data_IF_689579610584
#
_entry.id   IF_689579610584
#
_cell.length_a   1.000
_cell.length_b   1.000
_cell.length_c   1.000
_cell.angle_alpha   90.00
_cell.angle_beta   90.00
_cell.angle_gamma   90.00
#
_symmetry.space_group_name_H-M   'P 1'
#
loop_
_entity.id
_entity.type
_entity.pdbx_description
1 polymer ?
#
# COMPACT_ATOMS: atom_id res chain seq x y z
N UNK A 1 -5.69 19.35 0.69
CA UNK A 1 -5.80 18.34 0.43
C UNK A 1 -6.88 17.07 1.11
N UNK A 2 -7.19 15.93 0.84
CA UNK A 2 -8.74 15.28 0.98
C UNK A 2 -8.21 15.01 2.38
N UNK A 3 -10.28 15.33 2.94
CA UNK A 3 -10.58 14.70 3.99
C UNK A 3 -10.91 13.33 4.63
N UNK A 4 -11.16 12.19 3.43
CA UNK A 4 -11.00 10.90 3.19
C UNK A 4 -10.46 10.25 2.11
N UNK A 5 -10.02 9.06 1.89
CA UNK A 5 -9.46 8.43 1.06
C UNK A 5 -10.35 7.58 0.78
N UNK A 6 -10.49 7.30 -0.99
CA UNK A 6 -11.02 5.91 -1.52
C UNK A 6 -9.89 5.33 -2.24
N UNK A 7 -10.35 4.00 -2.50
CA UNK A 7 -8.71 3.24 -2.67
C UNK A 7 -9.93 1.64 -3.59
N UNK A 8 -9.55 2.06 -4.82
CA UNK A 8 -10.48 1.12 -6.06
C UNK A 8 -9.06 -0.15 -6.25
N UNK A 9 -9.91 -0.86 -6.57
CA UNK A 9 -8.65 -1.89 -6.78
C UNK A 9 -7.76 -1.67 -8.26
N UNK A 10 -6.30 -1.74 -7.62
CA UNK A 10 -5.50 -1.41 -8.80
C UNK A 10 -3.60 -2.57 -8.43
N UNK A 11 -2.89 -2.31 -8.95
CA UNK A 11 -2.14 -2.68 -9.23
C UNK A 11 -1.10 -2.76 -8.29
N UNK A 12 0.27 -2.94 -8.54
CA UNK A 12 1.09 -2.68 -7.36
C UNK A 12 1.70 -1.28 -6.63
N UNK A 13 1.12 -0.21 -7.89
CA UNK A 13 1.16 1.26 -7.27
C UNK A 13 0.09 1.63 -6.59
N UNK A 14 -1.10 1.04 -6.70
CA UNK A 14 -1.76 1.43 -5.76
C UNK A 14 -2.37 0.47 -4.30
N UNK A 15 -1.43 -0.45 -4.40
CA UNK A 15 -1.04 -0.93 -3.10
C UNK A 15 0.22 0.07 -2.52
N UNK A 16 1.36 0.09 -3.02
CA UNK A 16 2.18 1.01 -2.21
C UNK A 16 1.77 2.35 -1.31
N UNK A 17 0.56 2.91 -2.22
CA UNK A 17 -0.49 3.89 -1.67
C UNK A 17 -0.98 3.28 -0.80
N UNK A 18 -1.92 2.38 -0.76
CA UNK A 18 -2.16 1.96 0.94
C UNK A 18 -1.13 1.87 1.64
N UNK A 19 -0.09 0.72 1.40
CA UNK A 19 0.88 0.67 2.61
C UNK A 19 1.33 2.05 3.00
N UNK A 20 1.15 3.29 2.19
CA UNK A 20 1.71 4.14 2.32
C UNK A 20 0.75 5.18 3.52
N UNK A 21 -0.27 4.66 3.30
CA UNK A 21 -1.68 5.22 4.44
C UNK A 21 -1.50 4.70 5.21
N UNK A 22 -1.44 3.44 5.09
CA UNK A 22 -1.33 3.08 6.89
C UNK A 22 -0.12 2.67 7.66
N UNK A 23 0.87 3.18 7.01
CA UNK A 23 2.21 3.57 7.68
C UNK A 23 1.60 5.02 8.60
N UNK A 24 1.26 5.68 7.67
CA UNK A 24 1.32 7.30 8.46
C UNK A 24 0.25 6.75 9.49
N UNK A 25 -1.34 5.99 9.39
CA UNK A 25 -2.02 6.28 10.23
C UNK A 25 -1.92 4.97 11.22
N UNK A 26 -0.62 4.33 11.39
CA UNK A 26 0.07 3.41 12.57
C UNK A 26 0.21 4.34 13.39
N UNK A 27 1.48 5.23 13.18
CA UNK A 27 2.14 6.21 13.66
C UNK A 27 1.49 6.39 15.06
N UNK A 28 1.69 6.16 16.54
CA UNK A 28 1.24 6.71 17.64
C UNK A 28 0.88 7.88 17.97
N UNK A 29 1.26 8.95 17.84
CA UNK A 29 1.17 10.28 16.96
C UNK A 29 -0.18 10.40 16.40
N UNK A 30 -0.77 9.60 15.35
CA UNK A 30 -2.04 10.03 14.20
C UNK A 30 -3.49 9.26 15.09
N UNK A 31 -2.91 8.57 16.39
CA UNK A 31 -4.22 7.76 16.96
C UNK A 31 -5.64 8.54 16.94
N UNK A 32 -5.35 10.02 16.91
CA UNK A 32 -6.40 10.59 17.34
C UNK A 32 -7.09 11.45 15.97
N UNK A 33 -6.23 10.94 14.94
CA UNK A 33 -6.51 11.83 13.53
C UNK A 33 -7.75 10.89 12.96
N UNK A 34 -8.91 11.61 12.26
CA UNK A 34 -10.07 11.02 11.96
C UNK A 34 -9.43 11.42 10.38
N UNK A 35 -9.23 10.41 9.88
CA UNK A 35 -8.93 10.08 8.23
C UNK A 35 -9.63 8.70 7.77
N UNK A 36 -10.78 9.04 7.19
CA UNK A 36 -11.56 7.98 6.51
C UNK A 36 -10.47 7.29 5.19
N UNK A 37 -10.46 5.87 5.30
CA UNK A 37 -10.07 5.31 4.35
C UNK A 37 -11.22 3.71 4.18
N UNK A 38 -11.60 3.96 3.10
CA UNK A 38 -12.37 3.10 2.38
C UNK A 38 -11.72 1.98 0.82
N UNK A 39 -11.93 1.01 1.06
CA UNK A 39 -11.35 0.09 0.12
C UNK A 39 -12.89 -0.25 -0.78
N UNK A 40 -13.15 -0.12 -2.10
CA UNK A 40 -14.35 -0.25 -2.41
C UNK A 40 -14.10 -0.39 -3.98
N UNK A 41 -15.18 -1.14 -4.42
CA UNK A 41 -15.13 -1.46 -5.83
C UNK A 41 -16.27 -2.48 -6.04
N UNK A 42 -16.59 -2.90 -7.57
CA UNK A 42 -17.54 -3.79 -7.61
C UNK A 42 -17.59 -5.41 -7.20
N UNK A 43 -18.60 -5.85 -7.76
CA UNK A 43 -18.84 -7.43 -6.82
C UNK A 43 -17.51 -8.13 -7.36
N UNK A 44 -17.19 -7.91 -8.66
CA UNK A 44 -15.91 -8.88 -9.25
C UNK A 44 -14.69 -8.73 -8.54
N UNK A 45 -14.23 -7.46 -7.94
CA UNK A 45 -13.36 -7.21 -7.03
C UNK A 45 -13.23 -7.82 -5.89
N UNK A 46 -14.09 -8.39 -5.43
CA UNK A 46 -14.30 -8.99 -3.95
C UNK A 46 -13.01 -10.07 -3.87
N UNK A 47 -12.49 -10.27 -4.50
CA UNK A 47 -11.41 -11.91 -4.69
C UNK A 47 -9.90 -10.73 -4.25
N UNK A 48 -9.98 -9.71 -5.27
CA UNK A 48 -9.12 -8.40 -4.72
C UNK A 48 -8.69 -8.27 -3.84
N UNK A 49 -10.21 -7.56 -3.50
CA UNK A 49 -9.93 -6.86 -1.16
C UNK A 49 -9.68 -8.28 -0.73
N UNK A 50 -10.01 -9.02 -1.15
CA UNK A 50 -9.77 -10.68 -0.15
C UNK A 50 -8.42 -10.78 0.13
N UNK A 51 -7.56 -10.27 -1.54
CA UNK A 51 -6.36 -10.31 -1.07
C UNK A 51 -5.42 -9.77 -0.41
N UNK A 52 -6.07 -8.03 -0.29
CA UNK A 52 -5.43 -7.14 0.10
C UNK A 52 -5.95 -7.12 2.08
N UNK A 53 -6.93 -7.85 2.16
CA UNK A 53 -7.42 -8.12 3.65
C UNK A 53 -6.35 -8.92 4.01
N UNK A 54 -6.41 -10.06 3.64
CA UNK A 54 -5.81 -10.91 3.75
C UNK A 54 -4.01 -11.06 4.34
N UNK A 55 -3.33 -9.86 3.37
CA UNK A 55 -2.02 -10.02 3.28
C UNK A 55 -2.05 -8.93 4.64
N UNK A 56 -2.46 -7.67 4.32
CA UNK A 56 -2.51 -6.87 5.89
C UNK A 56 -2.92 -7.23 6.75
N UNK A 57 -3.82 -8.51 7.19
CA UNK A 57 -3.80 -8.99 8.53
C UNK A 57 -2.95 -9.74 8.91
N UNK A 58 -2.22 -10.53 8.00
CA UNK A 58 -1.24 -11.78 8.19
C UNK A 58 0.12 -11.00 8.18
N UNK A 59 0.19 -9.71 7.67
CA UNK A 59 1.54 -8.77 8.29
C UNK A 59 1.67 -7.59 8.69
N UNK A 60 0.97 -6.94 9.04
CA UNK A 60 0.71 -6.11 9.49
C UNK A 60 -0.19 -6.26 10.93
N UNK A 61 -0.98 -7.18 11.17
CA UNK A 61 -1.89 -7.69 12.28
C UNK A 61 -3.36 -6.56 12.01
N UNK A 62 -4.03 -7.14 12.68
CA UNK A 62 -5.59 -6.45 13.05
C UNK A 62 -5.09 -5.00 13.68
N UNK A 63 -4.30 -4.33 13.68
CA UNK A 63 -4.25 -3.01 14.35
C UNK A 63 -4.42 -2.06 12.82
N UNK A 64 -3.30 -2.79 11.68
CA UNK A 64 -3.67 -2.26 10.31
C UNK A 64 -4.92 -2.21 9.88
N UNK A 65 -5.73 -3.70 9.94
CA UNK A 65 -6.75 -3.96 9.02
C UNK A 65 -8.23 -3.10 9.85
N UNK A 66 -7.83 -2.50 11.30
CA UNK A 66 -9.25 -1.59 11.35
C UNK A 66 -8.45 -0.20 10.68
N UNK A 67 -7.80 0.50 10.21
CA UNK A 67 -7.25 1.46 10.03
C UNK A 67 -8.18 1.39 8.29
N UNK A 68 -8.82 0.81 7.35
CA UNK A 68 -9.73 0.86 6.73
C UNK A 68 -11.20 -0.06 6.65
N UNK A 69 -12.32 0.44 5.53
CA UNK A 69 -12.82 -0.70 5.67
C UNK A 69 -13.39 -0.94 4.29
N UNK A 70 -13.97 -2.01 3.80
CA UNK A 70 -13.61 -2.86 2.94
C UNK A 70 -15.64 -2.31 2.05
N UNK A 71 -15.88 -1.76 1.17
CA UNK A 71 -17.48 -2.30 0.86
C UNK A 71 -17.28 -2.40 -0.56
N UNK A 72 -18.16 -3.71 -0.70
CA UNK A 72 -18.35 -4.09 -1.94
C UNK A 72 -19.57 -3.88 -2.69
N UNK A 73 -19.59 -3.36 -4.32
CA UNK A 73 -21.04 -3.08 -4.92
C UNK A 73 -22.18 -2.56 -4.29
N UNK A 74 -21.58 -1.27 -2.97
CA UNK A 74 -22.35 -0.42 -2.51
C UNK A 74 -21.97 1.22 -2.80
N UNK A 75 -22.31 1.83 -3.84
CA UNK A 75 -21.24 2.81 -3.57
C UNK A 75 -22.47 4.42 -3.03
N UNK A 76 -23.27 3.85 -2.61
CA UNK A 76 -24.35 4.41 -1.86
C UNK A 76 -24.13 4.61 -0.52
N UNK A 77 -23.93 3.42 0.33
CA UNK A 77 -22.68 3.45 1.87
C UNK A 77 -21.35 3.83 1.53
N UNK A 78 -20.26 4.14 0.66
CA UNK A 78 -19.47 4.73 0.51
C UNK A 78 -19.68 6.13 0.72
N UNK A 79 -20.48 6.67 0.09
CA UNK A 79 -20.85 7.71 -0.09
C UNK A 79 -21.33 8.68 0.78
N UNK A 80 -22.19 7.83 1.67
CA UNK A 80 -22.99 8.04 3.16
C UNK A 80 -21.32 7.81 4.00
N UNK A 81 -21.10 7.22 4.03
CA UNK A 81 -20.13 6.88 4.77
C UNK A 81 -18.45 8.32 5.13
N UNK A 82 -18.28 8.45 3.68
CA UNK A 82 -17.54 10.09 3.81
C UNK A 82 -18.24 11.05 4.23
N UNK A 83 -19.58 10.84 3.48
CA UNK A 83 -20.45 12.37 4.20
C UNK A 83 -20.53 12.17 5.71
N UNK A 84 -20.40 11.07 6.74
CA UNK A 84 -20.44 11.28 7.90
C UNK A 84 -19.55 11.14 8.79
N UNK A 85 -18.23 11.04 8.08
CA UNK A 85 -16.81 11.25 8.31
C UNK A 85 -16.45 12.26 8.31
N UNK A 86 -17.00 13.67 7.37
CA UNK A 86 -16.35 14.45 7.53
C UNK A 86 -16.99 15.52 8.81
N UNK A 87 -18.15 15.21 9.64
CA UNK A 87 -18.23 15.68 10.99
C UNK A 87 -17.38 15.28 11.84
N UNK A 88 -16.70 14.13 11.77
CA UNK A 88 -16.16 13.74 12.77
C UNK A 88 -14.20 14.57 12.45
N UNK A 89 -14.14 14.46 11.05
CA UNK A 89 -12.68 15.50 10.43
C UNK A 89 -12.84 16.81 10.86
N UNK A 90 -13.94 17.43 10.47
CA UNK A 90 -14.36 18.78 10.67
C UNK A 90 -14.14 19.32 12.64
N UNK A 91 -14.69 18.27 13.27
CA UNK A 91 -14.96 18.20 15.03
C UNK A 91 -13.07 18.24 15.30
N UNK A 92 -12.24 17.11 14.67
CA UNK A 92 -11.36 16.83 15.05
C UNK A 92 -10.09 18.10 14.77
N UNK A 93 -10.25 18.85 13.63
CA UNK A 93 -9.02 19.81 13.34
C UNK A 93 -9.81 21.27 14.21
N UNK A 94 -11.33 21.11 14.29
CA UNK A 94 -11.28 22.24 15.60
C UNK A 94 -11.12 22.01 17.06
N UNK A 95 -10.74 21.09 17.75
CA UNK A 95 -10.47 20.55 18.60
C UNK A 95 -8.68 20.79 18.70
N UNK A 96 -8.38 20.35 17.79
CA UNK A 96 -6.58 20.50 17.22
C UNK A 96 -6.25 22.11 17.15
N UNK A 97 -6.96 22.71 16.54
CA UNK A 97 -6.51 24.34 15.98
C UNK A 97 -6.03 24.04 14.42
N UNK A 98 -6.15 23.15 13.70
CA UNK A 98 -5.79 22.68 12.56
C UNK A 98 -6.68 23.10 11.38
N UNK A 99 -5.88 23.29 10.24
CA UNK A 99 -6.33 23.72 9.39
C UNK A 99 -7.84 22.75 8.61
N UNK A 100 -8.96 23.52 7.86
CA UNK A 100 -9.32 22.62 7.14
C UNK A 100 -8.68 22.20 5.66
N UNK A 101 -8.05 23.41 5.02
CA UNK A 101 -7.65 23.37 4.10
C UNK A 101 -6.21 22.17 3.71
N UNK A 102 -5.58 22.13 4.97
CA UNK A 102 -4.50 21.42 4.90
C UNK A 102 -3.95 20.26 6.70
N UNK A 103 -3.96 19.26 6.45
CA UNK A 103 -3.46 18.73 7.67
C UNK A 103 -2.02 18.71 8.07
N UNK A 104 -1.82 19.83 9.07
CA UNK A 104 -0.90 19.59 9.81
C UNK A 104 -0.29 18.87 11.01
N UNK A 105 -1.18 19.04 11.74
CA UNK A 105 -1.17 18.07 12.96
C UNK A 105 -0.90 16.28 12.57
N UNK A 106 -1.15 16.04 11.29
CA UNK A 106 -0.74 14.79 10.72
C UNK A 106 0.80 14.44 10.65
N UNK A 107 1.38 13.49 11.44
CA UNK A 107 2.56 13.39 11.31
C UNK A 107 3.30 12.04 10.49
N UNK A 108 3.76 12.54 9.55
CA UNK A 108 4.33 11.88 8.63
C UNK A 108 6.20 11.13 9.07
N UNK A 109 6.44 10.67 9.57
CA UNK A 109 7.15 9.63 9.35
C UNK A 109 8.67 10.06 8.53
N UNK A 110 9.77 10.50 8.66
CA UNK A 110 10.70 10.67 7.63
C UNK A 110 11.02 9.25 6.81
N UNK A 111 10.80 8.11 7.38
CA UNK A 111 10.61 6.89 6.68
C UNK A 111 10.20 6.78 5.01
N UNK A 112 8.31 7.68 5.70
CA UNK A 112 7.79 7.60 4.39
C UNK A 112 8.03 9.07 3.27
N UNK A 113 8.56 10.02 3.78
CA UNK A 113 8.82 11.32 3.00
C UNK A 113 10.28 10.84 2.54
N UNK A 114 11.45 10.30 2.45
CA UNK A 114 12.42 10.04 2.09
C UNK A 114 12.14 9.46 0.33
N UNK A 115 13.43 9.77 -0.68
CA UNK A 115 12.77 9.24 -1.84
C UNK A 115 13.28 7.49 -1.70
N UNK A 116 12.81 6.80 -2.55
CA UNK A 116 13.05 5.41 -2.37
C UNK A 116 13.87 5.66 -4.28
N UNK A 117 14.79 5.08 -4.26
CA UNK A 117 15.57 4.55 -5.47
C UNK A 117 15.74 3.15 -5.60
N UNK A 118 15.23 2.57 -6.97
CA UNK A 118 15.02 1.10 -6.59
C UNK A 118 16.02 0.28 -7.91
N UNK A 119 17.29 0.63 -7.10
CA UNK A 119 18.64 -0.24 -7.58
C UNK A 119 18.35 -1.40 -7.07
N UNK A 120 18.96 -2.89 -7.89
CA UNK A 120 19.16 -3.69 -7.47
C UNK A 120 20.27 -4.00 -5.99
N UNK A 121 20.79 -3.24 -5.28
CA UNK A 121 21.70 -2.74 -4.50
C UNK A 121 20.37 -2.41 -3.33
N UNK A 122 19.73 -1.77 -3.36
CA UNK A 122 18.51 -0.85 -2.35
C UNK A 122 17.60 -2.10 -2.33
N UNK A 123 16.95 -2.65 -3.33
CA UNK A 123 15.86 -3.74 -3.53
C UNK A 123 16.25 -4.78 -2.86
N UNK A 124 17.48 -5.47 -2.76
CA UNK A 124 18.40 -6.50 -2.18
C UNK A 124 18.31 -6.26 -0.44
N UNK A 125 18.87 -4.97 -0.67
CA UNK A 125 18.66 -4.62 1.33
C UNK A 125 17.27 -3.95 1.73
N UNK A 126 16.78 -4.13 1.52
CA UNK A 126 15.25 -3.64 2.16
C UNK A 126 15.03 -4.32 3.02
N UNK A 127 14.80 -4.13 4.50
CA UNK A 127 14.55 -4.79 5.93
C UNK A 127 13.39 -5.67 5.87
N UNK A 128 13.07 -7.18 5.13
CA UNK A 128 11.81 -7.81 4.91
C UNK A 128 11.64 -9.09 6.09
N UNK A 129 11.60 -8.45 7.20
CA UNK A 129 11.37 -9.53 8.54
C UNK A 129 10.21 -9.12 9.52
N UNK A 130 9.84 -10.02 10.40
CA UNK A 130 8.78 -9.96 11.36
C UNK A 130 9.71 -8.82 12.71
N UNK A 131 11.23 -8.98 12.68
CA UNK A 131 11.79 -8.55 13.93
C UNK A 131 11.87 -6.89 13.37
N UNK A 132 11.32 -6.63 13.69
CA UNK A 132 10.84 -4.90 13.61
C UNK A 132 9.56 -4.41 14.11
N UNK A 133 9.37 -2.61 13.68
CA UNK A 133 8.52 -2.26 14.17
C UNK A 133 7.34 -2.32 12.71
N UNK A 134 5.85 -2.52 12.90
CA UNK A 134 4.72 -2.40 11.96
C UNK A 134 5.53 -1.36 11.52
N UNK A 135 5.79 0.29 11.58
CA UNK A 135 5.93 1.28 10.67
C UNK A 135 7.44 0.60 10.27
N UNK A 136 8.11 0.91 10.53
CA UNK A 136 9.48 -0.14 9.61
C UNK A 136 9.31 -1.17 8.74
N UNK A 137 8.40 -2.22 9.00
CA UNK A 137 7.94 -3.06 7.80
C UNK A 137 6.77 -2.56 7.42
N UNK A 138 6.38 -1.76 7.25
CA UNK A 138 5.08 -1.08 6.27
C UNK A 138 6.21 -0.14 5.46
N UNK A 139 6.67 0.58 5.58
CA UNK A 139 7.87 1.08 4.64
C UNK A 139 8.62 0.34 3.99
N UNK A 140 9.06 -0.20 4.30
CA UNK A 140 10.19 -1.31 3.61
C UNK A 140 9.21 -2.07 2.68
N UNK A 141 7.89 -2.48 3.02
CA UNK A 141 7.25 -3.13 1.91
C UNK A 141 6.23 -1.82 0.97
N UNK A 142 6.38 -0.61 1.42
CA UNK A 142 6.14 0.57 0.12
C UNK A 142 7.49 0.32 -0.54
N UNK A 143 8.44 0.18 -0.06
CA UNK A 143 9.86 0.67 -1.21
C UNK A 143 9.44 -0.64 -2.02
N UNK A 144 9.24 -1.89 -1.43
CA UNK A 144 9.04 -3.21 -2.12
C UNK A 144 8.39 -3.05 -3.35
N UNK A 145 7.17 -2.42 -3.33
CA UNK A 145 5.87 -2.24 -3.87
C UNK A 145 6.24 -1.30 -5.02
N UNK A 146 7.02 0.02 -4.48
CA UNK A 146 7.86 0.96 -5.44
C UNK A 146 8.87 0.62 -6.33
N UNK A 147 9.57 -0.29 -6.21
CA UNK A 147 10.52 -0.86 -6.94
C UNK A 147 9.90 -1.67 -8.03
N UNK A 148 8.86 -2.73 -8.02
CA UNK A 148 7.91 -3.17 -8.55
C UNK A 148 7.30 -2.24 -9.34
N UNK A 149 6.92 -0.80 -9.27
CA UNK A 149 6.40 -0.17 -10.21
C UNK A 149 7.43 -0.02 -11.18
N UNK A 150 8.09 0.73 -10.74
CA UNK A 150 9.36 1.36 -10.95
C UNK A 150 9.90 0.13 -12.26
N UNK A 151 10.26 -0.86 -12.11
CA UNK A 151 10.27 -1.87 -12.79
C UNK A 151 9.41 -2.53 -14.13
N UNK A 152 8.32 -2.17 -13.64
CA UNK A 152 7.07 -2.13 -14.56
C UNK A 152 7.57 -1.01 -15.79
N UNK A 153 7.34 0.60 -15.05
CA UNK A 153 7.12 1.00 -16.13
C UNK A 153 7.65 2.35 -16.52
N UNK A 154 8.93 2.63 -15.48
CA UNK A 154 10.17 3.20 -15.50
C UNK A 154 11.35 3.18 -16.38
N UNK A 155 11.46 3.29 -17.81
CA UNK A 155 12.49 2.82 -18.96
C UNK A 155 13.73 2.67 -18.53
N UNK A 156 14.39 3.59 -17.14
CA UNK A 156 15.51 3.62 -16.70
C UNK A 156 15.86 2.30 -15.87
N UNK A 157 14.82 1.90 -15.21
CA UNK A 157 14.80 1.31 -14.28
C UNK A 157 14.59 -0.55 -15.14
N UNK A 158 13.33 -0.35 -16.37
CA UNK A 158 13.85 -1.89 -17.10
C UNK A 158 14.84 -1.89 -18.22
N UNK A 159 16.11 -0.71 -18.55
CA UNK A 159 16.90 -1.08 -19.08
C UNK A 159 17.83 -1.53 -17.95
N UNK A 160 17.88 -0.90 -16.42
CA UNK A 160 18.74 -1.74 -15.11
C UNK A 160 17.93 -3.53 -15.37
N UNK A 161 16.91 -3.60 -15.56
CA UNK A 161 16.50 -4.85 -15.23
C UNK A 161 16.74 -5.51 -16.90
N UNK A 162 17.12 -5.65 -17.50
CA UNK A 162 16.95 -6.28 -18.85
C UNK A 162 19.41 -6.40 -18.78
N UNK A 163 19.63 -5.35 -18.03
CA UNK A 163 20.98 -5.21 -17.93
C UNK A 163 21.30 -6.27 -17.22
N UNK A 164 21.07 -6.20 -15.59
CA UNK A 164 21.41 -6.68 -14.44
C UNK A 164 20.83 -8.17 -13.98
N UNK A 165 19.60 -7.97 -14.61
CA UNK A 165 18.15 -9.07 -14.18
C UNK A 165 17.24 -8.38 -13.44
N UNK A 166 16.50 -9.51 -12.84
CA UNK A 166 15.71 -9.34 -11.88
C UNK A 166 16.15 -8.66 -10.54
N UNK A 167 15.27 -8.04 -9.37
CA UNK A 167 15.33 -7.41 -8.23
C UNK A 167 15.44 -8.81 -7.48
N UNK A 168 15.71 -9.20 -6.52
CA UNK A 168 16.28 -9.71 -5.64
C UNK A 168 15.57 -9.95 -4.43
N UNK A 169 14.30 -9.87 -4.20
CA UNK A 169 13.75 -9.72 -2.91
C UNK A 169 13.92 -10.71 -1.79
N UNK A 170 15.00 -10.34 -1.02
CA UNK A 170 14.94 -11.76 -0.06
C UNK A 170 14.99 -10.77 1.69
N UNK A 171 14.63 -11.71 2.42
CA UNK A 171 14.35 -12.11 3.68
C UNK A 171 13.47 -12.97 4.68
N UNK A 172 12.58 -13.08 5.78
CA UNK A 172 11.77 -13.84 6.46
C UNK A 172 11.33 -14.43 5.46
N UNK A 173 11.64 -15.82 5.60
CA UNK A 173 10.59 -17.05 4.43
C UNK A 173 9.05 -16.80 4.58
N UNK A 174 8.96 -16.47 5.42
CA UNK A 174 6.98 -16.31 5.67
C UNK A 174 6.72 -15.40 5.51
N UNK A 175 7.42 -13.98 5.35
CA UNK A 175 7.15 -12.84 5.09
C UNK A 175 6.97 -13.03 3.58
N UNK A 176 8.55 -13.58 2.56
CA UNK A 176 7.85 -13.56 1.97
C UNK A 176 7.33 -14.54 0.37
N UNK A 177 7.22 -15.53 1.50
CA UNK A 177 6.03 -16.33 0.92
C UNK A 177 4.89 -16.03 0.69
N UNK A 178 4.24 -14.54 1.82
CA UNK A 178 3.25 -13.76 1.80
C UNK A 178 3.01 -12.66 0.58
N UNK A 179 4.52 -12.39 0.19
CA UNK A 179 4.44 -11.50 -0.46
C UNK A 179 4.60 -11.86 -2.07
N UNK A 180 4.94 -13.02 -2.13
CA UNK A 180 4.71 -14.09 -3.30
C UNK A 180 3.97 -13.72 -3.28
N UNK A 181 2.69 -14.71 -2.50
CA UNK A 181 1.19 -14.68 -2.72
C UNK A 181 0.28 -13.67 -3.14
N UNK A 182 0.72 -12.25 -2.92
CA UNK A 182 0.33 -11.31 -3.51
C UNK A 182 0.48 -10.75 -4.52
N UNK A 183 1.80 -10.62 -4.81
CA UNK A 183 1.90 -10.25 -6.34
C UNK A 183 1.27 -11.80 -7.23
N UNK A 184 1.77 -12.73 -7.11
CA UNK A 184 1.13 -14.22 -8.09
C UNK A 184 -0.79 -13.88 -7.96
N UNK A 185 -1.38 -13.41 -6.73
CA UNK A 185 -2.69 -12.83 -7.25
C UNK A 185 -3.06 -11.64 -8.34
N UNK A 186 -2.03 -10.30 -8.07
CA UNK A 186 -1.63 -9.61 -8.61
C UNK A 186 -1.48 -10.13 -10.37
N UNK A 187 -0.80 -10.32 -10.10
CA UNK A 187 -0.83 -11.49 -11.78
C UNK A 187 -1.92 -11.95 -12.61
N UNK A 188 -2.30 -13.13 -11.77
CA UNK A 188 -3.92 -13.75 -12.08
C UNK A 188 -5.01 -12.66 -12.65
N UNK A 189 -5.12 -11.86 -11.37
CA UNK A 189 -6.35 -10.90 -11.77
C UNK A 189 -5.43 -10.10 -13.07
N UNK A 190 -4.64 -9.68 -13.63
CA UNK A 190 -4.50 -9.13 -14.58
C UNK A 190 -4.15 -7.14 -14.26
N UNK A 191 -3.53 -7.16 -12.67
CA UNK A 191 -3.02 -6.01 -12.53
C UNK A 191 -1.52 -5.47 -12.59
N UNK A 192 -1.07 -6.08 -13.02
CA UNK A 192 0.07 -5.90 -13.05
C UNK A 192 0.88 -5.29 -14.25
N UNK A 193 -0.05 -5.37 -15.70
CA UNK A 193 -0.13 -4.84 -16.84
C UNK A 193 -1.30 -4.14 -17.66
N UNK A 194 -1.14 -3.48 -18.00
CA UNK A 194 -2.39 -3.54 -19.44
C UNK A 194 -2.25 -5.28 -19.89
N UNK A 195 -3.45 -5.56 -20.86
CA UNK A 195 -4.26 -6.57 -21.58
C UNK A 195 -3.31 -6.02 -22.67
N UNK A 196 -2.10 -6.78 -22.66
CA UNK A 196 -1.38 -6.57 -24.16
C UNK A 196 -1.51 -8.00 -24.52
N UNK A 197 -1.71 -8.85 -24.42
CA UNK A 197 -1.82 -10.36 -25.21
C UNK A 197 -0.66 -11.02 -24.52
N UNK A 198 0.68 -10.57 -24.56
CA UNK A 198 1.24 -11.35 -24.12
C UNK A 198 1.43 -11.55 -22.29
N UNK A 199 1.85 -12.93 -21.99
CA UNK A 199 1.82 -12.70 -20.65
C UNK A 199 2.90 -11.73 -19.76
N UNK A 200 2.43 -11.48 -18.54
CA UNK A 200 3.02 -10.51 -17.36
C UNK A 200 4.47 -11.68 -17.07
N UNK A 201 5.88 -10.62 -17.48
CA UNK A 201 7.07 -11.19 -17.39
C UNK A 201 7.80 -10.03 -15.83
N UNK A 202 7.54 -10.80 -14.98
CA UNK A 202 8.44 -10.09 -13.16
C UNK A 202 9.37 -9.39 -13.26
N UNK A 203 9.16 -8.51 -13.32
CA UNK A 203 10.52 -7.42 -12.97
C UNK A 203 11.35 -7.86 -11.36
N UNK A 204 10.39 -8.86 -11.07
CA UNK A 204 11.40 -9.04 -9.66
C UNK A 204 11.44 -10.85 -9.37
N UNK A 205 11.85 -11.43 -8.19
CA UNK A 205 12.51 -12.58 -7.83
C UNK A 205 12.40 -12.79 -6.19
N UNK A 206 12.03 -13.82 -5.86
CA UNK A 206 11.54 -13.61 -4.12
C UNK A 206 13.00 -14.79 -4.02
N UNK A 207 14.02 -14.53 -3.64
CA UNK A 207 14.92 -15.57 -2.97
C UNK A 207 14.16 -16.07 -2.06
N UNK A 208 14.17 -17.57 -1.79
CA UNK A 208 13.67 -18.47 -0.66
C UNK A 208 14.99 -19.19 0.19
#
# INVERSE_FOLDING_TARGET
>A
MGHGILIFPGGPGTFEELLYVLGVKLNPENKAQHLPVILTGPKESANYFATIDRFIGEVLGEEARKLYTIVIDDPVTVARHMKKAMEDVKTQRCQTNDSYGFNWSLKIDPRFQHPFEPTHENMANLALHFNQSNMDLTANLRQVFSGIVAGNIKPQTQDAIAKLGKFKLKGDRTLMEKVDTVLQDFIQQHRMKLPTGNAYEPCYEIVK
#
